data_IF_026523008999
#
_entry.id   IF_026523008999
#
_cell.length_a   1.000
_cell.length_b   1.000
_cell.length_c   1.000
_cell.angle_alpha   90.00
_cell.angle_beta   90.00
_cell.angle_gamma   90.00
#
_symmetry.space_group_name_H-M   'P 1'
#
loop_
_entity.id
_entity.type
_entity.pdbx_description
1 polymer ?
#
# COMPACT_ATOMS: atom_id res chain seq x y z
N UNK A 1 20.22 -3.32 -15.94
CA UNK A 1 19.25 -3.92 -14.87
C UNK A 1 17.77 -2.32 -14.37
N UNK A 2 18.94 -1.53 -14.19
CA UNK A 2 18.42 -0.32 -13.82
C UNK A 2 17.53 0.63 -14.63
N UNK A 3 18.16 0.11 -16.04
CA UNK A 3 17.90 0.56 -17.16
C UNK A 3 16.54 0.23 -17.63
N UNK A 4 16.61 -0.67 -17.42
CA UNK A 4 14.99 -2.22 -17.80
C UNK A 4 13.83 -1.38 -17.07
N UNK A 5 13.96 -1.08 -15.48
CA UNK A 5 13.47 -0.66 -14.70
C UNK A 5 13.00 0.67 -15.20
N UNK A 6 13.75 1.88 -15.51
CA UNK A 6 13.29 2.69 -16.19
C UNK A 6 12.16 2.78 -17.24
N UNK A 7 12.79 1.88 -17.73
CA UNK A 7 12.09 1.85 -19.64
C UNK A 7 10.57 0.91 -19.39
N UNK A 8 10.68 0.36 -18.37
CA UNK A 8 9.21 -0.60 -17.77
C UNK A 8 8.43 1.01 -16.82
N UNK A 9 9.27 1.08 -16.40
CA UNK A 9 8.26 2.77 -15.22
C UNK A 9 7.78 3.71 -16.45
N UNK A 10 8.56 4.32 -17.40
CA UNK A 10 7.69 4.82 -18.76
C UNK A 10 6.81 4.24 -19.41
N UNK A 11 6.83 2.96 -19.76
CA UNK A 11 5.86 2.03 -20.23
C UNK A 11 4.57 2.21 -19.54
N UNK A 12 4.65 1.61 -17.93
CA UNK A 12 3.83 2.15 -16.84
C UNK A 12 3.09 3.31 -16.63
N UNK A 13 3.71 4.36 -16.77
CA UNK A 13 3.15 5.55 -16.59
C UNK A 13 2.72 5.91 -17.84
N UNK A 14 2.48 5.68 -18.81
CA UNK A 14 1.80 5.87 -20.16
C UNK A 14 0.52 5.12 -20.04
N UNK A 15 0.34 4.26 -19.02
CA UNK A 15 -0.80 2.88 -19.42
C UNK A 15 -1.64 3.71 -18.19
N UNK A 16 -1.34 4.23 -17.18
CA UNK A 16 -1.82 5.08 -16.02
C UNK A 16 -2.28 6.36 -16.95
N UNK A 17 -1.42 6.97 -17.81
CA UNK A 17 -2.15 8.11 -18.68
C UNK A 17 -3.23 7.92 -19.20
N UNK A 18 -3.19 6.59 -20.20
CA UNK A 18 -4.20 5.84 -21.19
C UNK A 18 -5.01 5.39 -20.40
N UNK A 19 -5.70 5.38 -18.54
CA UNK A 19 -6.38 4.94 -18.16
C UNK A 19 -6.51 3.17 -18.25
N UNK A 20 -5.45 2.65 -18.63
CA UNK A 20 -5.06 1.10 -19.16
C UNK A 20 -4.61 0.99 -17.33
N UNK A 21 -4.93 0.55 -16.41
CA UNK A 21 -4.94 0.77 -15.35
C UNK A 21 -4.03 -1.00 -14.64
N UNK A 22 -4.39 -1.91 -15.28
CA UNK A 22 -4.73 -3.69 -14.92
C UNK A 22 -2.99 -4.00 -15.97
N UNK A 23 -2.93 -3.34 -17.11
CA UNK A 23 -1.99 -3.60 -17.81
C UNK A 23 -0.66 -2.69 -17.16
N UNK A 24 -0.97 -1.21 -16.54
CA UNK A 24 0.21 -0.59 -15.67
C UNK A 24 0.56 -1.63 -14.13
N UNK A 25 -0.74 -2.22 -13.88
CA UNK A 25 -0.46 -2.91 -12.46
C UNK A 25 0.21 -4.01 -12.99
N UNK A 26 0.30 -4.92 -13.67
CA UNK A 26 1.17 -5.82 -14.54
C UNK A 26 2.58 -5.69 -14.44
N UNK A 27 2.72 -4.56 -15.29
CA UNK A 27 4.33 -4.18 -15.27
C UNK A 27 5.26 -3.76 -14.26
N UNK A 28 4.19 -2.78 -13.00
CA UNK A 28 4.56 -2.78 -11.78
C UNK A 28 5.00 -3.53 -10.90
N UNK A 29 4.38 -4.84 -11.31
CA UNK A 29 4.51 -6.42 -10.48
C UNK A 29 6.21 -6.73 -10.78
N UNK A 30 6.19 -6.60 -11.86
CA UNK A 30 7.30 -6.86 -12.94
C UNK A 30 8.70 -6.21 -12.27
N UNK A 31 8.46 -4.82 -12.54
CA UNK A 31 9.18 -3.80 -11.81
C UNK A 31 9.57 -4.46 -10.27
N UNK A 32 8.50 -4.45 -9.27
CA UNK A 32 8.90 -4.78 -8.07
C UNK A 32 9.38 -5.94 -7.56
N UNK A 33 9.58 -7.12 -8.43
CA UNK A 33 10.10 -8.55 -8.60
C UNK A 33 11.61 -8.09 -8.86
N UNK A 34 11.92 -7.60 -10.11
CA UNK A 34 12.90 -6.97 -10.16
C UNK A 34 14.17 -6.01 -9.06
N UNK A 35 12.97 -5.02 -8.72
CA UNK A 35 13.16 -4.19 -7.34
C UNK A 35 14.07 -5.13 -6.06
N UNK A 36 13.35 -5.68 -6.16
CA UNK A 36 13.82 -6.86 -4.84
C UNK A 36 15.15 -7.53 -4.93
N UNK A 37 15.25 -7.91 -6.12
CA UNK A 37 16.99 -8.21 -6.75
C UNK A 37 17.93 -7.27 -6.15
N UNK A 38 17.62 -5.93 -6.55
CA UNK A 38 18.65 -4.93 -6.37
C UNK A 38 18.75 -4.11 -5.32
N UNK A 39 17.42 -4.44 -4.65
CA UNK A 39 17.13 -3.18 -3.21
C UNK A 39 17.05 -3.86 -2.13
N UNK A 40 17.62 -3.40 -0.90
CA UNK A 40 17.44 -3.95 0.54
C UNK A 40 16.04 -4.19 0.34
N UNK A 41 14.85 -5.15 0.93
CA UNK A 41 13.66 -4.72 1.68
C UNK A 41 12.90 -3.75 2.10
N UNK A 42 13.50 -2.74 2.71
CA UNK A 42 13.31 -1.60 3.75
C UNK A 42 13.68 -0.73 2.66
N UNK A 43 13.74 -0.87 1.14
CA UNK A 43 14.11 0.52 0.27
C UNK A 43 12.89 1.33 0.45
N UNK A 44 13.10 2.71 -0.08
CA UNK A 44 12.13 3.77 -0.27
C UNK A 44 11.72 3.82 -1.94
N UNK A 45 12.27 3.01 -2.44
CA UNK A 45 12.30 2.49 -4.10
C UNK A 45 11.35 1.50 -3.89
N UNK A 46 11.94 0.48 -3.49
CA UNK A 46 10.65 -0.72 -3.30
C UNK A 46 9.31 -0.12 -2.56
N UNK A 47 9.17 0.72 -1.81
CA UNK A 47 8.03 0.89 -0.68
C UNK A 47 7.12 1.99 -1.99
N UNK A 48 7.83 3.02 -2.55
CA UNK A 48 7.16 3.64 -3.30
C UNK A 48 6.40 2.48 -4.78
N UNK A 49 6.99 1.40 -5.66
CA UNK A 49 6.35 0.51 -6.22
C UNK A 49 5.19 -0.11 -5.27
N UNK A 50 5.47 -0.50 -3.95
CA UNK A 50 4.02 -1.04 -3.59
C UNK A 50 3.33 -0.32 -3.15
N UNK A 51 3.67 1.05 -2.96
CA UNK A 51 2.39 2.33 -2.66
C UNK A 51 1.66 2.40 -3.83
N UNK A 52 2.37 2.22 -5.03
CA UNK A 52 1.86 2.43 -6.49
C UNK A 52 0.68 1.30 -6.92
N UNK A 53 1.09 0.57 -6.80
CA UNK A 53 0.38 -0.88 -6.77
C UNK A 53 -0.57 -0.76 -6.17
N UNK A 54 -0.55 -0.71 -4.88
CA UNK A 54 -1.86 0.05 -3.76
C UNK A 54 -2.98 0.45 -4.41
N UNK A 55 -2.49 1.43 -4.73
CA UNK A 55 -3.27 2.62 -5.60
C UNK A 55 -4.02 1.66 -6.62
N UNK A 56 -2.99 1.51 -7.75
CA UNK A 56 -3.69 0.82 -8.87
C UNK A 56 -4.54 0.05 -8.59
N UNK A 57 -4.63 -1.03 -7.58
CA UNK A 57 -5.65 -2.49 -7.21
C UNK A 57 -6.97 -2.11 -6.38
N UNK A 58 -6.61 -0.74 -5.76
CA UNK A 58 -7.93 0.32 -4.79
C UNK A 58 -8.64 0.87 -6.28
N UNK A 59 -7.88 1.39 -7.54
CA UNK A 59 -8.78 1.68 -8.79
C UNK A 59 -9.47 0.68 -8.83
N UNK A 60 -8.50 -0.52 -9.32
CA UNK A 60 -9.53 -1.49 -10.06
C UNK A 60 -10.04 -2.41 -8.66
N UNK A 61 -10.51 -1.79 -7.94
CA UNK A 61 -11.28 -3.20 -6.92
C UNK A 61 -11.18 -4.06 -6.47
N UNK A 62 -10.06 -4.51 -6.65
CA UNK A 62 -9.06 -5.48 -6.16
C UNK A 62 -8.63 -5.79 -4.64
N UNK A 63 -9.50 -5.83 -3.05
CA UNK A 63 -9.46 -5.63 -2.71
C UNK A 63 -8.29 -6.12 -1.68
N UNK A 64 -8.27 -7.92 -2.17
CA UNK A 64 -7.63 -8.33 -1.60
C UNK A 64 -5.74 -8.51 -2.28
N UNK A 65 -5.75 -8.06 -2.81
CA UNK A 65 -4.16 -7.47 -3.49
C UNK A 65 -3.92 -6.63 -3.14
N UNK A 66 -5.03 -4.79 -3.25
CA UNK A 66 -4.59 -3.72 -2.02
C UNK A 66 -3.96 -4.01 -0.88
N UNK A 67 -4.75 -5.28 -0.08
CA UNK A 67 -4.78 -4.97 1.20
C UNK A 67 -3.15 -6.16 1.41
N UNK A 68 -2.90 -6.72 0.61
CA UNK A 68 -1.74 -7.80 0.55
C UNK A 68 -0.41 -6.39 0.28
N UNK A 69 -0.91 -5.54 -0.87
CA UNK A 69 0.32 -4.38 -1.10
C UNK A 69 0.45 -3.74 0.31
N UNK A 70 -0.54 -3.21 1.13
CA UNK A 70 -0.72 -2.38 2.09
C UNK A 70 -0.08 -3.08 3.19
N UNK A 71 -0.12 -4.13 3.68
CA UNK A 71 0.12 -4.98 4.87
C UNK A 71 2.30 -5.19 4.28
N UNK A 72 2.48 -5.13 3.03
CA UNK A 72 3.76 -5.20 2.62
C UNK A 72 4.43 -3.74 3.27
N UNK A 73 4.00 -2.80 2.94
CA UNK A 73 4.40 -1.36 3.46
C UNK A 73 4.54 -0.80 4.74
N UNK A 74 3.67 -1.52 5.99
CA UNK A 74 3.80 -1.50 7.46
C UNK A 74 4.94 -1.61 8.00
N UNK A 75 6.12 -2.48 7.83
CA UNK A 75 7.12 -2.60 8.28
C UNK A 75 7.80 -1.56 8.09
N UNK A 76 8.53 -1.05 6.67
CA UNK A 76 8.99 -0.57 6.08
C UNK A 76 8.83 1.71 7.01
N UNK A 77 7.08 1.55 6.95
CA UNK A 77 6.98 2.94 7.73
C UNK A 77 7.16 2.85 9.48
N UNK A 78 6.99 1.50 9.76
CA UNK A 78 7.52 1.72 11.18
C UNK A 78 9.29 1.49 11.23
N UNK A 79 10.13 1.42 10.15
CA UNK A 79 11.15 1.50 9.98
C UNK A 79 11.92 2.90 9.91
N UNK A 80 11.00 4.04 9.36
CA UNK A 80 11.45 5.00 8.53
C UNK A 80 11.02 6.19 9.73
N UNK A 81 9.70 5.62 9.92
CA UNK A 81 9.03 7.01 10.72
C UNK A 81 9.20 6.85 12.29
N UNK A 82 9.04 7.85 13.15
CA UNK A 82 8.65 7.55 14.76
C UNK A 82 7.61 6.80 15.19
N UNK A 83 7.37 6.02 16.32
CA UNK A 83 6.26 4.86 16.65
C UNK A 83 5.27 5.77 16.51
N UNK A 84 4.85 7.24 16.77
CA UNK A 84 3.86 8.04 16.55
C UNK A 84 3.60 8.73 15.15
N UNK A 85 3.87 8.59 14.53
CA UNK A 85 3.97 9.27 12.93
C UNK A 85 2.49 8.63 12.59
N UNK A 86 1.65 9.50 11.88
CA UNK A 86 0.25 10.08 11.42
C UNK A 86 0.23 8.40 10.16
N UNK A 87 1.94 8.96 9.18
CA UNK A 87 1.77 7.68 8.33
C UNK A 87 1.52 6.67 8.42
N UNK A 88 2.14 6.21 9.82
CA UNK A 88 2.02 4.49 10.45
C UNK A 88 0.21 4.53 10.65
N UNK A 89 -0.20 5.07 11.17
CA UNK A 89 -1.82 5.12 11.26
C UNK A 89 -2.61 5.10 10.20
N UNK A 90 -1.88 6.08 8.99
CA UNK A 90 -2.71 5.35 7.94
C UNK A 90 -2.82 4.91 7.18
N UNK A 91 -1.27 4.22 7.10
CA UNK A 91 -1.90 2.51 6.61
C UNK A 91 -1.98 1.56 7.56
N UNK A 92 -2.70 1.53 8.67
CA UNK A 92 -3.11 0.94 9.63
C UNK A 92 -4.71 0.95 9.40
N UNK A 93 -4.94 2.43 9.61
CA UNK A 93 -6.31 2.58 8.95
C UNK A 93 -6.73 2.05 7.37
N UNK A 94 -5.68 1.97 6.31
CA UNK A 94 -6.21 1.59 4.98
C UNK A 94 -6.27 -0.21 5.22
N UNK A 95 -5.18 -0.52 5.93
CA UNK A 95 -5.60 -1.70 5.80
C UNK A 95 -6.77 -2.38 6.77
N UNK A 96 -7.11 -1.50 7.57
CA UNK A 96 -8.32 -2.12 8.29
C UNK A 96 -9.31 -1.85 7.71
N UNK A 97 -9.81 -0.74 6.97
CA UNK A 97 -10.69 -0.50 6.16
C UNK A 97 -10.97 -1.70 4.96
N UNK A 98 -9.63 -1.77 4.09
CA UNK A 98 -9.34 -3.07 3.38
C UNK A 98 -10.35 -4.55 3.65
N UNK A 99 -9.32 -4.79 4.77
CA UNK A 99 -10.39 -5.87 5.74
C UNK A 99 -11.56 -5.74 5.82
N UNK A 100 -12.76 -4.57 6.37
CA UNK A 100 -14.07 -4.57 6.63
C UNK A 100 -14.41 -4.85 5.15
N UNK A 101 -13.98 -3.90 4.15
CA UNK A 101 -14.84 -4.37 2.72
C UNK A 101 -14.95 -5.60 1.94
N UNK A 102 -13.73 -6.06 2.63
CA UNK A 102 -13.07 -7.30 1.70
C UNK A 102 -14.04 -8.81 2.40
N UNK A 103 -14.54 -8.57 4.10
CA UNK A 103 -14.68 -9.63 5.07
C UNK A 103 -16.05 -9.11 5.39
N UNK A 104 -16.78 -8.22 5.39
CA UNK A 104 -18.10 -7.65 5.45
C UNK A 104 -18.50 -7.43 7.14
N UNK A 105 -17.40 -7.36 7.96
CA UNK A 105 -17.00 -7.07 9.14
C UNK A 105 -16.99 -8.30 9.94
N UNK A 106 -16.84 -9.83 9.35
CA UNK A 106 -17.10 -10.75 9.87
C UNK A 106 -15.41 -11.25 10.77
N UNK A 107 -14.37 -10.83 10.83
CA UNK A 107 -13.05 -11.04 11.37
C UNK A 107 -13.04 -9.86 12.08
N UNK A 108 -12.15 -10.39 13.55
CA UNK A 108 -11.61 -9.91 14.34
C UNK A 108 -10.45 -9.32 13.87
N UNK A 109 -10.67 -7.67 14.28
CA UNK A 109 -9.18 -6.77 13.54
C UNK A 109 -7.66 -7.22 14.08
N UNK A 110 -7.34 -8.74 13.57
CA UNK A 110 -6.17 -9.28 14.09
C UNK A 110 -5.01 -8.00 13.70
N UNK A 111 -5.09 -7.24 12.84
CA UNK A 111 -3.95 -6.49 12.44
C UNK A 111 -4.02 -4.99 12.58
N UNK A 112 -5.16 -4.75 13.95
CA UNK A 112 -5.25 -3.47 14.64
C UNK A 112 -4.66 -3.51 15.64
N UNK A 113 -2.85 -3.23 16.06
CA UNK A 113 -2.72 -3.06 17.30
C UNK A 113 -3.43 -2.07 17.99
N UNK A 114 -3.93 -2.39 19.68
CA UNK A 114 -4.50 -1.82 20.06
C UNK A 114 -4.39 -0.48 20.21
N UNK A 115 -3.59 0.23 20.16
CA UNK A 115 -3.31 1.21 20.00
C UNK A 115 -3.61 2.26 18.48
N UNK A 116 -3.92 1.79 17.49
CA UNK A 116 -4.71 1.73 16.16
C UNK A 116 -6.16 2.07 16.19
N UNK A 117 -6.73 1.41 17.21
CA UNK A 117 -7.96 1.68 17.71
C UNK A 117 -7.93 2.56 18.62
N UNK A 118 -7.26 3.09 19.44
CA UNK A 118 -6.82 4.70 20.11
C UNK A 118 -7.03 5.65 19.22
N UNK A 119 -6.98 5.68 17.60
CA UNK A 119 -5.95 6.56 16.59
C UNK A 119 -7.66 6.37 15.97
N UNK A 120 -8.46 5.72 15.93
CA UNK A 120 -10.01 5.51 14.96
C UNK A 120 -11.27 5.74 15.96
N UNK A 121 -10.58 5.52 16.82
CA UNK A 121 -11.43 6.34 18.25
C UNK A 121 -11.04 7.86 18.34
N UNK A 122 -9.99 8.24 18.14
CA UNK A 122 -9.62 9.32 18.40
C UNK A 122 -10.10 10.43 17.53
N UNK A 123 -9.82 9.39 15.57
CA UNK A 123 -10.56 10.54 14.65
C UNK A 123 -11.61 10.15 14.56
N UNK A 124 -12.48 9.51 14.78
CA UNK A 124 -14.03 9.35 14.66
C UNK A 124 -14.68 10.15 15.60
N UNK A 125 -14.27 10.20 17.01
CA UNK A 125 -14.51 11.64 18.05
C UNK A 125 -14.34 12.70 17.61
N UNK A 126 -13.40 13.13 16.52
CA UNK A 126 -13.04 14.61 16.57
C UNK A 126 -14.18 14.88 15.02
N UNK A 127 -13.89 13.78 14.16
CA UNK A 127 -15.36 13.91 13.00
C UNK A 127 -16.40 14.43 13.16
N UNK A 128 -17.09 13.94 14.29
CA UNK A 128 -18.38 14.08 14.69
C UNK A 128 -18.61 15.62 16.10
N UNK A 129 -17.30 16.10 16.49
CA UNK A 129 -17.75 17.45 17.17
C UNK A 129 -17.83 18.87 16.12
#
# INVERSE_FOLDING_TARGET
>A
MRSKILQLSDKASSFLSSGNKAEAGSIYKIIKQLERNLYHAFSTTLLHTCETLLKIYLELQDWWTALTYCRLTIPVYERVYPPFHPMIGLQFYTCGKLEWDWFGGRRPLTLCPPAACLLLYCSLVFMFI
#
